data_IF_630329807506
#
_entry.id   IF_630329807506
#
_cell.length_a   1.000
_cell.length_b   1.000
_cell.length_c   1.000
_cell.angle_alpha   90.00
_cell.angle_beta   90.00
_cell.angle_gamma   90.00
#
_symmetry.space_group_name_H-M   'P 1'
#
loop_
_entity.id
_entity.type
_entity.pdbx_description
1 polymer ?
#
# COMPACT_ATOMS: atom_id res chain seq x y z
N UNK A 1 20.70 8.38 -2.41
CA UNK A 1 19.71 9.04 -1.54
C UNK A 1 19.51 10.69 -1.60
N UNK A 2 19.78 11.29 -2.66
CA UNK A 2 19.34 12.53 -3.10
C UNK A 2 18.31 12.74 -3.98
N UNK A 3 18.01 11.70 -4.27
CA UNK A 3 16.32 12.06 -5.19
C UNK A 3 15.37 11.39 -4.62
N UNK A 4 15.58 10.89 -3.64
CA UNK A 4 14.34 10.96 -3.09
C UNK A 4 13.84 11.76 -1.67
N UNK A 5 14.80 12.70 -1.59
CA UNK A 5 14.77 13.82 -0.37
C UNK A 5 14.18 15.24 -1.13
N UNK A 6 14.53 15.09 -2.42
CA UNK A 6 13.95 16.26 -3.52
C UNK A 6 12.31 16.06 -4.05
N UNK A 7 12.20 14.49 -3.93
CA UNK A 7 10.58 14.16 -4.22
C UNK A 7 9.63 14.37 -3.23
N UNK A 8 10.03 14.08 -2.07
CA UNK A 8 8.99 14.30 -1.01
C UNK A 8 9.10 15.58 -0.51
N UNK A 9 9.92 16.28 -0.90
CA UNK A 9 9.90 17.75 -0.35
C UNK A 9 9.05 18.19 -1.32
N UNK A 10 9.07 18.12 -2.72
CA UNK A 10 8.41 19.09 -3.42
C UNK A 10 6.85 18.40 -3.41
N UNK A 11 6.53 16.71 -3.15
CA UNK A 11 5.06 16.55 -2.63
C UNK A 11 4.66 17.14 -1.24
N UNK A 12 5.58 17.54 -0.22
CA UNK A 12 4.99 18.03 0.83
C UNK A 12 4.42 19.87 0.37
N UNK A 13 5.80 20.83 -0.64
CA UNK A 13 5.20 22.12 -0.71
C UNK A 13 3.80 21.62 -1.28
N UNK A 14 3.53 20.50 -2.20
CA UNK A 14 2.18 20.81 -2.86
C UNK A 14 0.52 20.19 -1.71
N UNK A 15 0.88 19.87 -0.54
CA UNK A 15 0.14 19.85 0.74
C UNK A 15 0.29 18.09 0.80
N UNK A 16 1.08 17.22 0.18
CA UNK A 16 0.68 16.10 0.35
C UNK A 16 1.65 15.30 1.77
N UNK A 17 1.39 14.84 2.40
CA UNK A 17 2.31 14.26 3.72
C UNK A 17 3.22 12.97 3.60
N UNK A 18 4.36 12.62 3.58
CA UNK A 18 4.87 11.39 3.04
C UNK A 18 4.87 10.88 4.70
N UNK A 19 5.06 9.50 4.53
CA UNK A 19 4.60 8.45 5.94
C UNK A 19 5.49 7.37 5.27
N UNK A 20 5.95 6.93 6.33
CA UNK A 20 6.19 5.73 7.06
C UNK A 20 5.51 4.38 7.83
N UNK A 21 4.40 5.51 8.55
CA UNK A 21 3.34 4.26 8.91
C UNK A 21 2.37 4.17 7.58
N UNK A 22 2.38 2.72 7.28
CA UNK A 22 1.81 2.10 6.57
C UNK A 22 -0.01 2.22 6.67
N UNK A 23 0.03 2.16 7.45
CA UNK A 23 -1.19 2.08 7.94
C UNK A 23 -2.40 3.35 7.59
N UNK A 24 -1.57 4.40 7.70
CA UNK A 24 -1.75 6.02 7.24
C UNK A 24 -2.03 6.33 5.83
N UNK A 25 -1.10 5.67 4.97
CA UNK A 25 -0.78 5.53 3.70
C UNK A 25 -2.20 5.77 2.75
N UNK A 26 -2.02 6.85 2.28
CA UNK A 26 -3.65 6.41 1.34
C UNK A 26 -2.95 6.03 -0.21
N UNK A 27 -1.89 6.31 -0.83
CA UNK A 27 -1.52 6.34 -1.90
C UNK A 27 0.21 5.32 -1.60
N UNK A 28 0.55 3.74 -2.23
CA UNK A 28 1.82 3.80 -2.36
C UNK A 28 2.71 3.59 -3.91
N UNK A 29 3.81 4.00 -3.64
CA UNK A 29 3.96 4.72 -5.40
C UNK A 29 5.33 2.99 -5.47
N UNK A 30 4.68 2.98 -6.64
CA UNK A 30 5.82 1.68 -7.13
C UNK A 30 5.93 1.83 -8.74
N UNK A 31 6.84 1.22 -9.27
CA UNK A 31 7.18 1.25 -10.53
C UNK A 31 6.79 -0.15 -10.71
N UNK A 32 6.54 -1.52 -10.25
CA UNK A 32 6.11 -2.66 -10.36
C UNK A 32 6.17 -3.49 -9.41
N UNK A 33 5.20 -4.38 -9.12
CA UNK A 33 5.04 -5.29 -7.79
C UNK A 33 6.25 -6.22 -7.36
N UNK A 34 6.11 -5.84 -5.94
CA UNK A 34 7.25 -5.69 -5.18
C UNK A 34 6.38 -7.12 -3.69
N UNK A 35 7.52 -7.46 -3.40
CA UNK A 35 7.51 -8.41 -2.37
C UNK A 35 8.26 -7.94 -1.28
N UNK A 36 7.61 -6.77 -0.77
CA UNK A 36 8.57 -5.99 0.27
C UNK A 36 7.28 -5.02 1.40
N UNK A 37 7.74 -5.00 2.28
CA UNK A 37 6.07 -4.65 3.60
C UNK A 37 6.15 -3.03 2.87
N UNK A 38 6.99 -2.27 2.21
CA UNK A 38 6.33 -1.17 1.83
C UNK A 38 5.32 -1.21 0.65
N UNK A 39 5.56 -2.30 -0.11
CA UNK A 39 4.12 -2.33 -0.82
C UNK A 39 2.62 -3.31 -0.14
N UNK A 40 3.26 -4.22 -0.01
CA UNK A 40 2.21 -5.07 0.50
C UNK A 40 1.43 -4.68 1.81
N UNK A 41 2.19 -4.28 2.52
CA UNK A 41 0.94 -3.43 3.78
C UNK A 41 0.19 -2.17 3.58
N UNK A 42 0.77 -1.21 3.07
CA UNK A 42 -0.43 -0.27 2.65
C UNK A 42 -1.27 -0.73 0.92
N UNK A 43 -1.20 -1.75 0.71
CA UNK A 43 -1.97 -2.51 -0.47
C UNK A 43 -3.22 -2.79 0.51
N UNK A 44 -2.60 -4.11 1.25
CA UNK A 44 -3.73 -4.58 1.92
C UNK A 44 -4.51 -3.82 2.68
N UNK A 45 -3.91 -2.75 3.08
CA UNK A 45 -4.83 -1.36 4.04
C UNK A 45 -5.49 -0.98 2.94
N UNK A 46 -5.07 -1.04 1.98
CA UNK A 46 -6.43 -0.84 0.91
C UNK A 46 -6.13 0.95 0.08
N UNK A 47 -4.66 1.10 0.83
CA UNK A 47 -3.92 2.24 -0.28
C UNK A 47 -4.43 2.23 -1.58
N UNK A 48 -4.33 2.95 -2.69
CA UNK A 48 -4.20 3.34 -3.84
C UNK A 48 -2.52 2.52 -4.41
N UNK A 49 -2.62 1.99 -4.87
CA UNK A 49 -0.85 1.67 -6.07
C UNK A 49 -0.80 2.44 -7.14
N UNK A 50 -0.09 3.14 -7.20
CA UNK A 50 -0.22 3.84 -8.36
C UNK A 50 1.86 4.31 -8.45
N UNK A 51 2.17 4.30 -9.56
CA UNK A 51 3.22 4.51 -10.77
C UNK A 51 4.10 5.95 -10.26
N UNK A 52 5.40 5.98 -10.65
CA UNK A 52 5.95 7.30 -10.05
C UNK A 52 5.84 8.52 -10.61
N UNK A 53 5.19 8.35 -12.04
CA UNK A 53 4.81 9.09 -12.78
C UNK A 53 3.74 10.42 -12.52
N UNK A 54 2.68 9.85 -11.57
CA UNK A 54 1.82 10.42 -10.82
C UNK A 54 2.63 11.28 -10.31
N UNK A 55 3.60 11.07 -9.32
CA UNK A 55 4.51 12.11 -8.50
C UNK A 55 5.07 13.17 -9.51
N UNK A 56 5.61 12.95 -10.53
CA UNK A 56 6.12 13.49 -11.23
C UNK A 56 5.12 14.69 -12.33
N UNK A 57 4.14 13.99 -12.63
CA UNK A 57 3.12 14.98 -13.05
C UNK A 57 2.40 15.52 -12.11
N UNK A 58 2.67 15.21 -11.05
CA UNK A 58 1.61 16.27 -9.33
C UNK A 58 2.64 17.57 -9.42
N UNK A 59 4.06 17.36 -9.60
CA UNK A 59 4.95 18.46 -9.56
C UNK A 59 5.09 19.17 -10.70
N UNK A 60 4.90 18.66 -11.46
CA UNK A 60 4.71 19.59 -13.08
C UNK A 60 3.59 20.45 -13.42
N UNK A 61 2.73 19.99 -12.80
CA UNK A 61 1.26 20.90 -12.94
C UNK A 61 1.25 21.97 -11.42
N UNK A 62 2.11 21.27 -10.52
CA UNK A 62 1.80 22.18 -9.23
C UNK A 62 0.84 22.35 -8.22
N UNK A 63 0.11 20.97 -8.28
CA UNK A 63 -1.23 21.10 -7.87
C UNK A 63 -0.70 18.59 -7.21
N UNK A 64 -1.54 18.54 -6.35
CA UNK A 64 -2.18 16.67 -6.42
C UNK A 64 -2.97 16.23 -7.28
N UNK A 65 -2.52 15.60 -8.33
CA UNK A 65 -3.94 14.85 -8.46
C UNK A 65 -4.72 14.28 -8.30
N UNK A 66 -5.37 14.14 -7.85
CA UNK A 66 -6.47 13.44 -6.68
C UNK A 66 -7.59 13.07 -7.28
N UNK A 67 -8.42 12.07 -6.83
CA UNK A 67 -9.65 11.75 -7.31
C UNK A 67 -10.50 12.62 -6.51
N UNK A 68 -11.29 13.49 -7.47
CA UNK A 68 -12.50 14.24 -6.62
C UNK A 68 -13.37 13.45 -6.22
N UNK A 69 -13.44 13.40 -4.71
CA UNK A 69 -14.37 12.60 -4.02
C UNK A 69 -15.56 13.97 -3.74
N UNK A 70 -15.78 14.70 -4.80
CA UNK A 70 -16.91 15.97 -4.85
C UNK A 70 -17.81 15.53 -5.42
N UNK A 71 -18.90 14.72 -4.74
CA UNK A 71 -19.95 14.35 -5.16
C UNK A 71 -20.79 15.41 -4.23
N UNK A 72 -19.60 16.54 -3.72
CA UNK A 72 -20.80 17.70 -2.59
C UNK A 72 -20.50 18.87 -4.00
N UNK A 73 -21.81 19.11 -4.25
CA UNK A 73 -22.24 20.17 -4.77
C UNK A 73 -21.74 21.62 -4.37
N UNK A 74 -21.23 22.62 -5.09
CA UNK A 74 -21.09 23.94 -5.09
C UNK A 74 -20.23 24.44 -5.71
N UNK A 75 -19.25 24.38 -6.49
CA UNK A 75 -17.68 24.63 -6.95
C UNK A 75 -18.10 24.94 -8.33
N UNK A 76 -19.05 26.05 -8.46
CA UNK A 76 -19.73 26.51 -10.08
C UNK A 76 -18.49 27.12 -10.89
N UNK A 77 -17.12 27.20 -10.37
CA UNK A 77 -16.09 28.27 -10.93
C UNK A 77 -15.28 27.59 -11.38
N UNK A 78 -14.64 26.30 -11.59
CA UNK A 78 -13.22 25.81 -11.86
C UNK A 78 -13.74 24.45 -13.19
N UNK A 79 -13.70 24.95 -14.52
CA UNK A 79 -13.69 23.96 -15.47
C UNK A 79 -13.02 22.66 -15.64
N UNK A 80 -12.23 22.48 -14.49
CA UNK A 80 -11.56 21.22 -14.49
C UNK A 80 -11.88 20.16 -13.70
N UNK A 81 -13.13 19.87 -13.38
CA UNK A 81 -13.28 18.70 -12.60
C UNK A 81 -13.11 17.29 -13.05
N UNK A 82 -13.76 17.70 -14.24
CA UNK A 82 -14.00 16.11 -14.80
C UNK A 82 -12.85 15.56 -15.10
N UNK A 83 -11.66 15.94 -15.26
CA UNK A 83 -10.21 15.19 -16.08
C UNK A 83 -9.45 14.89 -14.95
N UNK A 84 -10.01 15.23 -13.68
CA UNK A 84 -9.54 15.09 -12.54
C UNK A 84 -9.54 13.68 -12.05
N UNK A 85 -10.88 12.92 -12.39
CA UNK A 85 -11.76 11.25 -11.72
C UNK A 85 -10.40 10.20 -12.73
N UNK A 86 -10.42 10.84 -13.88
CA UNK A 86 -9.89 9.58 -15.10
C UNK A 86 -8.23 9.75 -14.55
N UNK A 87 -7.48 10.84 -14.35
CA UNK A 87 -6.07 10.88 -14.28
C UNK A 87 -5.63 10.19 -13.73
N UNK A 88 -6.18 9.41 -11.82
CA UNK A 88 -5.53 8.68 -11.25
C UNK A 88 -5.75 7.63 -11.91
N UNK A 89 -6.43 7.31 -11.95
CA UNK A 89 -6.51 5.92 -12.66
C UNK A 89 -5.66 5.47 -14.31
N UNK A 90 -5.03 6.37 -14.65
CA UNK A 90 -4.46 6.45 -15.44
C UNK A 90 -2.71 5.93 -14.97
N UNK A 91 -2.42 6.74 -13.83
CA UNK A 91 -1.40 6.05 -12.94
C UNK A 91 -1.23 4.92 -12.37
N UNK A 92 -2.51 4.18 -11.97
CA UNK A 92 -2.71 2.87 -11.63
C UNK A 92 -1.59 2.01 -12.12
N UNK A 93 -0.90 1.42 -11.31
CA UNK A 93 -0.18 0.19 -11.61
C UNK A 93 -0.59 -1.14 -12.42
N UNK A 94 0.18 -1.05 -13.38
CA UNK A 94 -0.58 -2.21 -14.06
C UNK A 94 0.69 -3.10 -14.24
N UNK A 95 1.24 -4.14 -14.05
CA UNK A 95 2.16 -4.90 -14.01
C UNK A 95 1.59 -6.68 -14.36
N UNK A 96 1.27 -6.60 -16.21
CA UNK A 96 0.75 -7.91 -16.52
C UNK A 96 1.99 -9.37 -15.76
N UNK A 97 3.25 -9.22 -15.72
CA UNK A 97 4.29 -9.68 -15.67
C UNK A 97 4.09 -10.25 -13.72
N UNK A 98 3.80 -9.04 -13.04
CA UNK A 98 4.19 -9.38 -11.83
C UNK A 98 2.86 -9.90 -11.41
N UNK A 99 1.61 -10.08 -11.64
CA UNK A 99 0.18 -10.80 -11.62
C UNK A 99 0.13 -11.87 -11.75
N UNK A 100 1.09 -12.03 -13.34
CA UNK A 100 0.97 -13.44 -13.62
C UNK A 100 2.18 -14.63 -12.86
N UNK A 101 3.29 -13.75 -12.65
CA UNK A 101 4.35 -14.14 -11.52
C UNK A 101 3.60 -15.11 -10.28
N UNK A 102 3.06 -13.85 -9.70
CA UNK A 102 2.25 -14.37 -8.57
C UNK A 102 1.14 -15.24 -8.56
N UNK A 103 0.19 -14.89 -9.64
CA UNK A 103 -1.55 -15.60 -9.99
C UNK A 103 -2.05 -14.50 -9.50
N UNK A 104 -2.18 -13.36 -9.15
CA UNK A 104 -3.36 -12.88 -9.03
C UNK A 104 -3.43 -11.29 -9.19
N UNK A 105 -4.97 -10.48 -9.21
CA UNK A 105 -4.65 -9.36 -9.53
C UNK A 105 -5.04 -7.98 -8.64
N UNK A 106 -4.02 -7.65 -9.39
CA UNK A 106 -3.51 -6.45 -8.37
C UNK A 106 -5.34 -5.10 -8.22
N UNK A 107 -5.56 -4.99 -8.66
CA UNK A 107 -7.05 -3.98 -9.08
C UNK A 107 -7.71 -4.92 -8.15
N UNK A 108 -7.83 -6.20 -8.31
CA UNK A 108 -9.06 -7.11 -7.14
C UNK A 108 -8.49 -6.80 -6.00
N UNK A 109 -7.20 -7.28 -5.27
CA UNK A 109 -6.79 -7.20 -4.04
C UNK A 109 -6.85 -5.72 -3.76
N UNK A 110 -6.73 -4.64 -4.61
CA UNK A 110 -6.98 -3.44 -3.71
C UNK A 110 -8.52 -2.82 -3.45
N UNK A 111 -9.48 -4.07 -4.12
CA UNK A 111 -11.17 -4.30 -3.97
C UNK A 111 -11.28 -4.49 -2.79
N UNK A 112 -10.42 -6.03 -2.67
CA UNK A 112 -10.38 -6.74 -1.16
C UNK A 112 -10.32 -6.11 0.28
N UNK A 113 -9.42 -5.56 -0.26
CA UNK A 113 -8.82 -4.63 0.89
C UNK A 113 -9.72 -3.77 1.06
N UNK A 114 -10.01 -2.49 0.62
CA UNK A 114 -11.03 -1.56 0.66
C UNK A 114 -12.17 -1.95 1.26
N UNK A 115 -12.90 -3.27 1.18
CA UNK A 115 -14.00 -3.57 1.55
C UNK A 115 -14.05 -4.42 2.33
N UNK A 116 -12.99 -4.77 2.96
CA UNK A 116 -12.68 -5.84 4.35
C UNK A 116 -12.84 -4.83 5.26
N UNK A 117 -13.70 -5.43 6.36
CA UNK A 117 -14.14 -5.55 7.50
C UNK A 117 -13.72 -5.47 8.67
N UNK A 118 -12.29 -6.04 8.48
CA UNK A 118 -12.03 -7.32 9.50
C UNK A 118 -10.10 -6.99 9.07
N UNK A 119 -9.37 -7.35 10.19
CA UNK A 119 -8.21 -7.65 9.59
C UNK A 119 -7.47 -8.95 8.83
N UNK A 120 -6.35 -9.02 8.12
CA UNK A 120 -6.22 -10.04 7.44
C UNK A 120 -5.95 -11.46 8.22
N UNK A 121 -5.56 -11.09 9.28
CA UNK A 121 -4.88 -12.62 9.98
C UNK A 121 -5.63 -12.43 11.53
N UNK A 122 -6.67 -11.68 11.60
CA UNK A 122 -7.33 -11.64 12.84
C UNK A 122 -7.44 -12.70 13.47
N UNK A 123 -7.16 -12.87 15.14
CA UNK A 123 -7.41 -14.29 15.76
C UNK A 123 -6.15 -15.03 14.76
N UNK A 124 -5.70 -15.10 14.19
CA UNK A 124 -4.52 -16.24 13.59
C UNK A 124 -3.40 -15.99 14.45
N UNK A 125 -2.53 -17.21 14.83
CA UNK A 125 -1.46 -17.21 14.83
C UNK A 125 -0.49 -18.12 14.29
N UNK A 126 1.33 -17.78 13.98
CA UNK A 126 1.36 -18.00 12.39
C UNK A 126 2.90 -18.78 13.70
N UNK A 127 3.62 -19.70 12.98
CA UNK A 127 4.72 -20.53 13.46
C UNK A 127 5.86 -20.18 12.16
N UNK A 128 6.53 -19.28 12.62
CA UNK A 128 7.40 -19.80 10.98
C UNK A 128 8.98 -19.94 11.16
N UNK A 129 8.86 -20.96 10.35
CA UNK A 129 10.08 -22.29 10.56
C UNK A 129 11.43 -21.87 10.59
N UNK A 130 12.47 -21.99 10.95
CA UNK A 130 13.76 -21.47 10.72
C UNK A 130 14.35 -21.34 9.55
N UNK A 131 13.89 -22.53 8.58
CA UNK A 131 14.47 -22.06 6.88
C UNK A 131 13.80 -21.08 6.20
N UNK A 132 12.63 -20.09 7.19
CA UNK A 132 12.28 -18.98 6.64
C UNK A 132 13.67 -17.97 7.24
N UNK A 133 14.53 -18.11 8.23
CA UNK A 133 15.08 -16.98 8.49
C UNK A 133 15.35 -15.98 7.66
N UNK A 134 16.11 -15.94 6.62
CA UNK A 134 16.07 -14.62 5.37
C UNK A 134 14.64 -14.14 5.67
N UNK A 135 13.55 -14.38 5.20
CA UNK A 135 12.36 -13.25 5.11
C UNK A 135 11.80 -13.59 6.13
N UNK A 136 12.18 -14.27 6.94
CA UNK A 136 11.32 -13.78 8.93
C UNK A 136 10.72 -12.66 9.20
N UNK A 137 11.94 -11.70 9.36
CA UNK A 137 11.51 -10.27 9.24
C UNK A 137 10.63 -9.83 8.62
N UNK A 138 9.88 -9.83 7.15
CA UNK A 138 9.55 -9.30 6.04
C UNK A 138 8.13 -10.06 6.80
N UNK A 139 7.79 -11.53 7.23
CA UNK A 139 6.58 -12.46 7.31
C UNK A 139 6.18 -12.09 8.38
N UNK A 140 6.91 -11.46 9.58
CA UNK A 140 6.78 -11.18 10.65
C UNK A 140 5.82 -9.46 10.44
N UNK A 141 6.34 -8.96 9.65
CA UNK A 141 5.78 -7.46 10.03
C UNK A 141 4.63 -7.49 8.83
N UNK A 142 4.51 -8.33 8.00
CA UNK A 142 3.24 -8.56 7.56
C UNK A 142 2.54 -9.18 8.25
N UNK A 143 2.24 -10.16 9.02
CA UNK A 143 1.26 -11.00 9.95
C UNK A 143 0.93 -9.88 11.38
N UNK A 144 1.78 -9.49 11.70
CA UNK A 144 1.67 -8.34 12.81
C UNK A 144 0.74 -7.04 12.53
N UNK A 145 1.11 -6.84 11.11
CA UNK A 145 0.63 -5.59 10.63
C UNK A 145 -0.69 -5.88 10.25
N UNK A 146 -1.34 -6.91 10.00
CA UNK A 146 -2.75 -7.15 9.93
C UNK A 146 -2.85 -8.16 10.91
N UNK A 147 -3.15 -8.05 12.57
CA UNK A 147 -3.78 -8.70 13.25
C UNK A 147 -3.47 -10.01 13.90
N UNK A 148 -2.33 -10.73 12.66
CA UNK A 148 -1.83 -11.95 13.49
C UNK A 148 -1.25 -11.90 14.51
N UNK A 149 -0.39 -13.30 14.84
CA UNK A 149 0.45 -12.93 16.29
C UNK A 149 1.28 -13.95 15.37
N UNK A 150 3.23 -13.82 15.64
CA UNK A 150 3.70 -14.54 15.20
C UNK A 150 4.68 -15.33 16.39
N UNK A 151 4.46 -16.54 16.65
CA UNK A 151 4.96 -17.33 17.67
C UNK A 151 6.89 -17.31 18.14
N UNK A 152 7.26 -17.24 18.81
CA UNK A 152 8.56 -17.67 19.08
C UNK A 152 8.65 -18.91 18.96
N UNK A 153 10.32 -19.15 19.07
CA UNK A 153 10.69 -20.70 18.86
C UNK A 153 10.91 -20.80 20.28
N UNK A 154 9.32 -21.27 20.76
CA UNK A 154 9.80 -21.99 21.95
C UNK A 154 8.47 -22.76 22.46
N UNK A 155 8.27 -23.83 22.65
CA UNK A 155 6.65 -24.22 22.91
C UNK A 155 6.82 -23.87 24.85
N UNK A 156 5.63 -23.29 25.22
CA UNK A 156 5.75 -23.02 26.45
C UNK A 156 5.65 -24.74 27.05
N UNK A 157 6.77 -25.22 28.14
CA UNK A 157 7.01 -26.29 28.44
C UNK A 157 5.98 -27.47 29.40
N UNK A 158 4.82 -26.63 29.46
CA UNK A 158 3.10 -26.90 29.94
C UNK A 158 2.54 -28.04 28.70
N UNK A 159 3.11 -28.39 27.58
CA UNK A 159 2.98 -29.09 26.33
C UNK A 159 3.48 -30.38 26.55
N UNK A 160 4.07 -31.28 27.50
CA UNK A 160 5.16 -32.18 27.54
C UNK A 160 4.15 -33.31 28.21
N UNK A 161 2.73 -33.49 28.11
CA UNK A 161 1.97 -34.68 28.81
C UNK A 161 1.68 -35.65 27.94
N UNK A 162 2.88 -36.66 27.70
CA UNK A 162 2.51 -37.95 27.33
C UNK A 162 3.26 -39.22 28.24
#
# INVERSE_FOLDING_TARGET
MAGFSMLSQALKALGATVTDDYGKATHSVAPAIRVTAKFLCPLSAGAAVVTPNWVKDCITVGRLLRKCFSLFLGCSQRPYHTETIAAVAKYRLRDTSGEALYGFSLRESERRARKRQSDLFEGMSFYLMPSLAGKRTLLSQLVEFHGGKVGSWFPDESCTSY
#
